data_IF_702898365881
#
_entry.id   IF_702898365881
#
_cell.length_a   1.000
_cell.length_b   1.000
_cell.length_c   1.000
_cell.angle_alpha   90.00
_cell.angle_beta   90.00
_cell.angle_gamma   90.00
#
_symmetry.space_group_name_H-M   'P 1'
#
loop_
_entity.id
_entity.type
_entity.pdbx_description
1 polymer ?
#
# COMPACT_ATOMS: atom_id res chain seq x y z
N UNK A 1 -7.94 16.44 -1.23
CA UNK A 1 -8.79 16.77 0.25
C UNK A 1 -7.08 16.59 1.51
N UNK A 2 -6.53 15.69 1.31
CA UNK A 2 -5.11 15.25 2.44
C UNK A 2 -4.24 16.51 2.79
N UNK A 3 -3.89 17.48 1.44
CA UNK A 3 -3.30 18.33 1.72
C UNK A 3 -4.21 19.22 2.48
N UNK A 4 -5.37 19.53 2.14
CA UNK A 4 -6.17 20.56 2.74
C UNK A 4 -6.41 20.98 4.00
N UNK A 5 -6.39 18.98 4.82
CA UNK A 5 -6.84 18.92 5.97
C UNK A 5 -5.25 19.26 6.67
N UNK A 6 -4.61 19.00 6.17
CA UNK A 6 -3.35 19.85 6.88
C UNK A 6 -2.35 20.61 6.90
N UNK A 7 -3.40 21.51 5.98
CA UNK A 7 -3.47 23.24 5.87
C UNK A 7 -4.07 24.02 6.38
N UNK A 8 -5.35 23.16 6.64
CA UNK A 8 -6.47 23.60 7.62
C UNK A 8 -7.19 22.78 8.16
N UNK A 9 -6.40 22.50 9.60
CA UNK A 9 -7.36 21.32 10.07
C UNK A 9 -8.36 21.26 10.67
N UNK A 10 -9.50 22.37 10.60
CA UNK A 10 -10.34 23.01 11.23
C UNK A 10 -11.12 22.90 10.01
N UNK A 11 -11.01 22.83 8.68
CA UNK A 11 -12.03 22.49 7.52
C UNK A 11 -12.86 21.46 7.61
N UNK A 12 -14.38 22.28 8.14
CA UNK A 12 -15.16 20.81 7.55
C UNK A 12 -15.38 20.05 6.64
N UNK A 13 -15.30 20.68 5.45
CA UNK A 13 -15.34 20.06 3.99
C UNK A 13 -14.81 19.21 3.88
N UNK A 14 -13.77 19.84 3.71
CA UNK A 14 -12.31 18.70 3.61
C UNK A 14 -11.98 17.60 4.76
N UNK A 15 -12.24 17.39 5.94
CA UNK A 15 -12.41 16.63 6.71
C UNK A 15 -13.43 15.81 6.42
N UNK A 16 -15.07 16.06 6.29
CA UNK A 16 -16.06 15.41 5.47
C UNK A 16 -15.93 14.54 4.52
N UNK A 17 -15.25 15.22 3.45
CA UNK A 17 -15.03 14.58 2.29
C UNK A 17 -13.75 13.68 2.93
N UNK A 18 -13.04 13.35 3.48
CA UNK A 18 -11.86 12.50 3.67
C UNK A 18 -12.73 11.48 4.34
N UNK A 19 -13.33 11.92 5.46
CA UNK A 19 -14.25 10.62 5.95
C UNK A 19 -15.23 10.23 5.37
N UNK A 20 -15.81 10.19 4.42
CA UNK A 20 -16.77 9.78 3.62
C UNK A 20 -16.17 8.70 2.74
N UNK A 21 -15.07 9.10 1.86
CA UNK A 21 -14.17 8.79 1.27
C UNK A 21 -13.47 7.44 1.85
N UNK A 22 -13.04 7.53 2.92
CA UNK A 22 -12.86 6.45 4.23
C UNK A 22 -14.20 5.82 4.80
N UNK A 23 -15.16 5.72 4.44
CA UNK A 23 -16.71 4.71 4.68
C UNK A 23 -16.80 4.52 3.25
N UNK A 24 -16.93 4.92 2.32
CA UNK A 24 -17.02 4.35 1.14
C UNK A 24 -15.67 3.58 0.51
N UNK A 25 -14.19 3.75 0.63
CA UNK A 25 -13.38 2.55 0.68
C UNK A 25 -13.59 1.31 1.51
N UNK A 26 -14.38 1.45 2.64
CA UNK A 26 -14.18 0.35 3.77
C UNK A 26 -15.22 -0.78 3.76
N UNK A 27 -16.64 -0.39 3.32
CA UNK A 27 -18.14 -0.66 3.56
C UNK A 27 -18.68 -1.96 2.38
N UNK A 28 -17.34 -2.03 1.50
CA UNK A 28 -17.57 -3.25 0.23
C UNK A 28 -17.94 -2.42 -0.77
N UNK A 29 -18.22 -1.21 -1.00
CA UNK A 29 -18.69 -0.91 -2.29
C UNK A 29 -18.10 -0.95 -3.43
N UNK A 30 -16.61 -0.68 -3.03
CA UNK A 30 -15.70 -0.46 -3.78
C UNK A 30 -15.21 -2.39 -4.52
N UNK A 31 -15.55 -3.24 -3.91
CA UNK A 31 -15.39 -4.29 -4.11
C UNK A 31 -16.55 -5.30 -4.49
N UNK A 32 -17.81 -4.70 -4.94
CA UNK A 32 -18.82 -5.24 -5.71
C UNK A 32 -18.55 -5.59 -6.98
N UNK A 33 -18.62 -7.15 -7.00
CA UNK A 33 -18.42 -7.49 -8.04
C UNK A 33 -16.94 -7.67 -9.07
N UNK A 34 -16.11 -7.69 -7.91
CA UNK A 34 -14.62 -7.96 -8.06
C UNK A 34 -14.22 -8.74 -7.11
N UNK A 35 -13.63 -9.27 -7.33
CA UNK A 35 -12.17 -10.06 -6.04
C UNK A 35 -11.60 -8.83 -5.74
N UNK A 36 -11.23 -9.11 -4.37
CA UNK A 36 -10.24 -7.70 -3.68
C UNK A 36 -9.42 -8.89 -2.99
N UNK A 37 -7.96 -8.11 -3.10
CA UNK A 37 -6.55 -8.74 -2.84
C UNK A 37 -6.24 -7.85 -1.29
N UNK A 38 -6.53 -8.54 -0.33
CA UNK A 38 -5.88 -8.35 1.37
C UNK A 38 -4.63 -8.30 1.58
N UNK A 39 -3.65 -8.60 0.35
CA UNK A 39 -2.48 -8.81 0.79
C UNK A 39 -1.39 -7.84 1.80
N UNK A 40 -1.63 -6.29 0.70
CA UNK A 40 -1.12 -5.21 1.80
C UNK A 40 -1.57 -4.79 3.43
N UNK A 41 -2.80 -5.33 3.28
CA UNK A 41 -2.85 -5.22 4.76
C UNK A 41 -2.54 -6.73 5.66
N UNK A 42 -3.09 -7.71 5.26
CA UNK A 42 -2.39 -8.74 5.80
C UNK A 42 -0.66 -9.05 6.47
N UNK A 43 0.25 -7.98 5.66
CA UNK A 43 1.80 -7.82 5.49
C UNK A 43 1.81 -6.55 6.54
N UNK A 44 0.97 -5.19 6.49
CA UNK A 44 1.40 -4.89 7.38
C UNK A 44 0.74 -4.87 8.47
N UNK A 45 -0.27 -6.04 9.03
CA UNK A 45 -0.98 -5.99 10.52
C UNK A 45 0.39 -6.73 11.30
N UNK A 46 1.02 -7.62 10.37
CA UNK A 46 2.47 -8.15 11.41
C UNK A 46 3.73 -7.08 11.71
N UNK A 47 3.39 -6.08 10.79
CA UNK A 47 4.45 -4.65 11.42
C UNK A 47 3.50 -4.19 12.62
N UNK A 48 2.59 -3.70 12.70
CA UNK A 48 1.60 -3.13 13.77
C UNK A 48 1.64 -3.91 14.97
N UNK A 49 1.50 -5.50 14.75
CA UNK A 49 1.40 -6.40 15.92
C UNK A 49 2.96 -6.20 16.42
N UNK A 50 4.31 -6.17 15.96
CA UNK A 50 5.33 -6.34 16.17
C UNK A 50 5.76 -5.48 16.79
N UNK A 51 6.20 -4.43 15.84
CA UNK A 51 6.69 -2.76 16.80
C UNK A 51 5.52 -1.87 17.14
N UNK A 52 4.24 -1.89 17.31
CA UNK A 52 3.12 -1.12 17.82
C UNK A 52 3.51 0.50 17.10
N UNK A 53 3.58 -0.09 15.94
CA UNK A 53 2.95 1.18 14.41
C UNK A 53 2.11 1.30 14.14
N UNK A 54 1.50 2.79 13.87
CA UNK A 54 -0.03 3.10 13.52
C UNK A 54 -0.11 2.35 12.25
N UNK A 55 -1.51 1.91 12.20
CA UNK A 55 -1.61 1.09 10.76
C UNK A 55 -1.59 1.64 9.39
N UNK A 56 -2.20 3.11 9.49
CA UNK A 56 -2.13 3.97 8.14
C UNK A 56 -0.53 3.91 7.70
N UNK A 57 0.06 4.47 8.94
CA UNK A 57 1.73 4.88 8.47
C UNK A 57 2.40 3.41 8.33
N UNK A 58 2.11 2.36 8.59
CA UNK A 58 2.37 1.03 8.20
C UNK A 58 1.94 0.48 6.54
N UNK A 59 0.64 0.72 6.65
CA UNK A 59 -0.04 0.66 5.05
C UNK A 59 0.86 1.71 3.93
N UNK A 60 1.12 2.90 4.66
CA UNK A 60 1.94 3.91 3.71
C UNK A 60 3.36 3.24 3.02
N UNK A 61 3.63 2.49 3.80
CA UNK A 61 4.89 1.73 3.78
C UNK A 61 5.46 0.54 2.59
N UNK A 62 4.06 -0.14 3.32
CA UNK A 62 3.88 -1.40 2.79
C UNK A 62 3.11 -1.37 0.93
N UNK A 63 2.11 -0.68 1.13
CA UNK A 63 1.61 -0.62 -0.13
C UNK A 63 2.32 -0.27 -1.30
N UNK A 64 3.36 0.94 -1.05
CA UNK A 64 4.08 0.90 -2.65
C UNK A 64 5.02 -0.31 -2.45
N UNK A 65 5.81 -0.65 -1.93
CA UNK A 65 6.54 -2.01 -2.08
C UNK A 65 5.60 -3.05 -2.32
N UNK A 66 4.65 -3.39 -2.30
CA UNK A 66 3.47 -4.51 -2.81
C UNK A 66 3.36 -4.06 -3.88
N UNK A 67 2.70 -2.68 -4.45
CA UNK A 67 2.59 -2.84 -5.85
C UNK A 67 3.80 -2.88 -6.70
N UNK A 68 4.68 -2.49 -5.97
CA UNK A 68 6.33 -2.73 -7.20
C UNK A 68 6.62 -4.09 -6.91
N UNK A 69 6.21 -4.79 -6.23
CA UNK A 69 6.20 -6.46 -5.91
C UNK A 69 5.39 -6.78 -7.27
N UNK A 70 3.66 -6.35 -7.23
CA UNK A 70 2.85 -6.42 -8.28
C UNK A 70 3.10 -6.45 -9.59
N UNK A 71 3.86 -5.29 -9.67
CA UNK A 71 4.04 -4.88 -11.12
C UNK A 71 4.92 -5.57 -11.95
N UNK A 72 5.91 -6.08 -11.28
CA UNK A 72 6.73 -7.42 -11.32
C UNK A 72 6.18 -8.41 -12.01
N UNK A 73 5.04 -8.63 -11.60
CA UNK A 73 4.60 -10.51 -11.79
C UNK A 73 2.76 -10.22 -12.30
N UNK A 74 2.05 -9.26 -12.43
CA UNK A 74 1.09 -8.35 -12.97
C UNK A 74 1.08 -6.74 -13.34
N UNK A 75 2.17 -6.49 -14.06
CA UNK A 75 1.36 -5.20 -14.25
C UNK A 75 0.01 -4.74 -14.88
N UNK A 76 -0.21 -4.92 -15.43
CA UNK A 76 -1.56 -4.48 -16.36
C UNK A 76 -2.38 -3.50 -14.94
N UNK A 77 -2.91 -3.58 -13.82
CA UNK A 77 -3.89 -3.08 -12.73
C UNK A 77 -2.89 -2.01 -12.10
N UNK A 78 -1.44 -2.32 -11.63
CA UNK A 78 -0.59 -1.41 -11.63
C UNK A 78 -0.57 -0.30 -12.66
N UNK A 79 -0.25 -0.22 -13.78
CA UNK A 79 -0.16 0.97 -14.59
C UNK A 79 -1.81 1.31 -14.58
N UNK A 80 -2.77 0.61 -14.79
CA UNK A 80 -4.30 1.35 -14.67
C UNK A 80 -4.56 2.33 -13.71
N UNK A 81 -4.04 1.77 -12.42
CA UNK A 81 -3.82 2.46 -11.08
C UNK A 81 -3.34 4.02 -11.39
N UNK A 82 -1.67 3.74 -11.99
CA UNK A 82 -1.02 4.91 -12.16
C UNK A 82 -1.65 5.84 -13.30
N UNK A 83 -2.44 5.25 -14.28
CA UNK A 83 -2.90 6.27 -15.70
C UNK A 83 -4.73 7.05 -14.82
N UNK A 84 -5.06 5.60 -13.95
CA UNK A 84 -6.65 6.46 -13.27
C UNK A 84 -6.25 7.60 -11.81
N UNK A 85 -5.57 7.32 -11.64
CA UNK A 85 -5.46 8.24 -9.74
C UNK A 85 -4.21 8.60 -9.52
N UNK A 86 -3.17 8.65 -10.93
CA UNK A 86 -2.03 9.93 -10.54
C UNK A 86 -1.83 10.49 -12.02
N UNK A 87 -2.29 9.84 -12.82
CA UNK A 87 -2.50 11.16 -13.96
C UNK A 87 -0.94 10.60 -14.92
N UNK A 88 -1.17 9.59 -14.82
CA UNK A 88 0.12 9.15 -15.50
C UNK A 88 -0.37 8.88 -17.06
N UNK A 89 0.60 9.67 -17.75
CA UNK A 89 0.33 9.44 -19.41
C UNK A 89 0.56 7.90 -19.28
N UNK A 90 -0.81 7.64 -20.74
CA UNK A 90 -0.84 6.13 -21.16
C UNK A 90 0.05 5.81 -22.14
N UNK A 91 0.91 4.73 -22.46
CA UNK A 91 1.80 4.23 -23.02
C UNK A 91 1.74 2.45 -23.17
N UNK A 92 2.48 2.01 -24.23
CA UNK A 92 2.77 0.54 -24.83
C UNK A 92 3.91 -0.37 -23.54
N UNK A 93 4.15 0.75 -22.89
CA UNK A 93 5.63 0.54 -22.00
C UNK A 93 4.80 0.17 -20.44
N UNK A 94 3.30 -0.63 -19.90
CA UNK A 94 3.16 -0.52 -19.16
C UNK A 94 4.18 -0.58 -17.58
N UNK A 95 5.31 -1.20 -17.86
CA UNK A 95 5.89 -0.74 -16.58
C UNK A 95 6.91 0.28 -16.14
N UNK A 96 6.88 0.88 -17.75
CA UNK A 96 7.57 2.34 -16.88
C UNK A 96 6.15 3.12 -16.80
N UNK A 97 4.91 3.50 -17.16
CA UNK A 97 3.82 3.71 -16.86
C UNK A 97 3.25 3.51 -14.82
N UNK A 98 3.88 1.91 -14.79
CA UNK A 98 3.53 1.35 -12.91
C UNK A 98 4.23 1.78 -12.68
N UNK A 99 5.45 2.06 -12.63
CA UNK A 99 6.26 2.62 -11.54
C UNK A 99 6.63 4.24 -11.99
N UNK A 100 6.18 5.21 -12.11
CA UNK A 100 5.89 6.09 -12.65
C UNK A 100 4.95 6.62 -11.52
N UNK A 101 3.58 5.51 -11.70
CA UNK A 101 2.52 5.87 -10.72
C UNK A 101 2.93 5.45 -9.53
N UNK A 102 3.76 4.30 -9.15
CA UNK A 102 4.16 4.07 -7.72
C UNK A 102 4.67 5.43 -7.04
N UNK A 103 5.77 5.89 -7.92
CA UNK A 103 7.06 7.11 -7.56
C UNK A 103 5.90 8.40 -7.51
N UNK A 104 4.80 8.54 -7.90
CA UNK A 104 3.94 9.27 -7.77
C UNK A 104 3.53 9.66 -6.23
N UNK A 105 3.04 8.36 -6.30
CA UNK A 105 2.00 7.97 -5.08
C UNK A 105 3.19 8.28 -3.64
N UNK A 106 4.64 7.34 -3.78
CA UNK A 106 5.38 8.05 -2.81
C UNK A 106 5.64 9.46 -2.53
N UNK A 107 5.54 9.94 -3.48
CA UNK A 107 6.08 11.35 -3.47
C UNK A 107 4.17 12.25 -2.58
N UNK A 108 3.05 11.71 -2.87
CA UNK A 108 1.93 12.55 -2.46
C UNK A 108 1.88 11.89 -0.72
N UNK A 109 2.54 10.98 -0.49
CA UNK A 109 2.66 10.15 0.81
C UNK A 109 3.52 10.95 1.44
N UNK A 110 4.52 11.56 1.00
CA UNK A 110 5.93 12.48 2.07
C UNK A 110 5.33 13.70 1.88
N UNK A 111 4.30 14.38 0.62
CA UNK A 111 3.83 15.50 0.79
C UNK A 111 3.04 16.00 1.86
N UNK A 112 2.25 14.77 2.67
CA UNK A 112 1.05 14.53 3.67
C UNK A 112 1.90 14.07 4.87
N UNK A 113 3.68 13.95 5.22
CA UNK A 113 4.02 13.89 6.69
C UNK A 113 4.17 12.11 6.85
N UNK A 114 3.42 11.43 5.67
CA UNK A 114 3.58 10.05 5.77
C UNK A 114 4.71 9.13 5.56
N UNK A 115 5.58 8.16 6.38
CA UNK A 115 6.69 7.29 5.95
C UNK A 115 6.15 6.60 4.50
N UNK A 116 7.44 6.20 3.31
CA UNK A 116 7.40 5.05 2.71
C UNK A 116 8.08 3.92 3.01
N UNK A 117 9.26 3.85 3.76
CA UNK A 117 10.04 3.05 4.01
C UNK A 117 10.13 2.68 5.58
N UNK A 118 10.32 1.30 6.19
CA UNK A 118 10.08 1.04 7.06
C UNK A 118 11.09 1.74 8.08
N UNK A 119 12.75 1.96 7.36
CA UNK A 119 13.29 3.38 8.41
C UNK A 119 12.70 4.56 8.52
N UNK A 120 12.02 5.17 7.74
CA UNK A 120 11.67 6.29 7.70
C UNK A 120 10.04 6.26 8.88
N UNK A 121 9.48 4.95 8.82
CA UNK A 121 8.30 4.66 10.23
C UNK A 121 9.07 4.19 11.69
N UNK A 122 10.62 4.38 11.64
CA UNK A 122 10.99 4.19 13.08
C UNK A 122 11.97 2.39 12.84
N UNK A 123 11.79 1.91 11.96
CA UNK A 123 12.14 0.10 12.15
C UNK A 123 13.41 0.10 11.41
N UNK A 124 14.39 0.10 11.75
CA UNK A 124 15.87 0.42 11.58
C UNK A 124 16.15 -1.25 11.22
N UNK A 125 15.93 -2.32 12.04
CA UNK A 125 16.57 -3.17 11.74
C UNK A 125 14.86 -4.34 11.82
N UNK A 126 14.01 -4.45 10.82
CA UNK A 126 13.40 -5.29 10.86
C UNK A 126 13.49 -6.69 10.97
N UNK A 127 12.63 -7.76 11.91
CA UNK A 127 12.89 -9.08 12.05
C UNK A 127 12.09 -9.46 10.66
N UNK A 128 12.88 -9.85 9.60
CA UNK A 128 11.83 -9.93 8.14
C UNK A 128 11.67 -11.40 8.31
N UNK A 129 12.32 -12.52 8.84
CA UNK A 129 12.38 -13.58 9.23
C UNK A 129 11.04 -14.07 9.89
N UNK A 130 10.67 -13.13 11.00
CA UNK A 130 9.78 -13.30 11.72
C UNK A 130 8.26 -12.39 11.43
N UNK A 131 7.90 -11.63 10.34
CA UNK A 131 7.00 -11.29 9.77
C UNK A 131 6.42 -12.04 8.59
N UNK A 132 7.57 -12.64 7.56
CA UNK A 132 7.06 -13.67 6.89
C UNK A 132 6.38 -14.75 7.65
N UNK A 133 7.19 -15.50 9.12
CA UNK A 133 6.71 -16.77 9.61
C UNK A 133 5.23 -16.12 10.06
N UNK A 134 5.13 -14.91 10.72
CA UNK A 134 3.68 -14.86 11.30
C UNK A 134 2.45 -14.57 10.78
N UNK A 135 2.81 -13.56 9.17
CA UNK A 135 1.79 -14.01 8.03
C UNK A 135 1.24 -15.21 7.77
N UNK A 136 2.49 -15.80 7.70
CA UNK A 136 2.07 -17.23 6.59
C UNK A 136 1.50 -18.11 7.87
N UNK A 137 1.56 -18.00 8.81
CA UNK A 137 1.16 -18.66 10.09
C UNK A 137 -0.66 -18.43 10.22
N UNK A 138 -1.15 -16.76 9.80
CA UNK A 138 -2.10 -16.61 9.98
C UNK A 138 -3.05 -16.58 8.76
N UNK A 139 -2.50 -16.43 7.32
CA UNK A 139 -3.30 -16.68 6.12
C UNK A 139 -2.57 -17.69 5.34
N UNK A 140 -1.90 -18.71 5.83
CA UNK A 140 -1.69 -20.26 4.93
C UNK A 140 -0.47 -19.98 4.63
N UNK A 141 -0.12 -21.17 3.51
CA UNK A 141 1.11 -21.10 2.54
C UNK A 141 1.11 -20.04 1.61
N UNK A 142 0.09 -19.52 1.26
CA UNK A 142 -0.35 -18.54 -0.11
C UNK A 142 -1.41 -17.83 0.32
N UNK A 143 -1.26 -16.36 0.04
CA UNK A 143 -1.82 -15.29 0.48
C UNK A 143 -2.08 -14.99 -1.04
N UNK A 144 -3.27 -13.68 -0.93
CA UNK A 144 -3.20 -12.58 -2.10
C UNK A 144 -4.01 -13.20 -2.90
N UNK A 145 -4.98 -12.31 -4.05
CA UNK A 145 -5.57 -13.16 -4.50
C UNK A 145 -4.92 -12.46 -6.70
N UNK A 146 -4.59 -10.97 -6.44
CA UNK A 146 -4.41 -10.53 -7.53
C UNK A 146 -2.90 -10.60 -7.53
N UNK A 147 -1.76 -10.98 -6.69
CA UNK A 147 -0.79 -11.56 -6.94
C UNK A 147 -0.49 -12.67 -5.86
N UNK A 148 -0.02 -13.87 -6.16
CA UNK A 148 0.11 -15.03 -5.24
C UNK A 148 0.92 -15.04 -4.48
N UNK A 149 1.28 -14.79 -2.97
CA UNK A 149 2.23 -14.70 -2.03
C UNK A 149 2.59 -15.43 -1.47
N UNK A 150 3.40 -16.44 -1.87
CA UNK A 150 4.26 -17.28 -0.96
C UNK A 150 5.48 -16.42 0.21
N UNK A 151 6.19 -17.34 1.06
CA UNK A 151 7.21 -16.44 2.04
C UNK A 151 7.90 -16.10 1.09
N UNK A 152 8.79 -16.66 -0.14
CA UNK A 152 9.73 -15.92 -0.81
C UNK A 152 9.42 -14.51 -1.08
N UNK A 153 7.83 -14.25 -1.96
CA UNK A 153 6.98 -12.83 -2.34
C UNK A 153 6.92 -12.21 -1.23
N UNK A 154 6.98 -12.84 -0.41
CA UNK A 154 6.26 -12.01 1.14
C UNK A 154 7.34 -11.28 1.92
N UNK A 155 9.02 -12.13 1.88
CA UNK A 155 10.09 -11.63 2.22
C UNK A 155 10.47 -10.66 1.11
N UNK A 156 10.68 -10.63 -0.49
CA UNK A 156 11.21 -9.70 -1.15
C UNK A 156 10.00 -8.10 -0.75
N UNK A 157 9.02 -8.68 -0.65
CA UNK A 157 7.84 -7.12 -0.52
C UNK A 157 8.62 -6.26 0.74
N UNK A 158 8.64 -7.11 1.79
CA UNK A 158 9.49 -6.38 3.22
C UNK A 158 11.10 -6.27 2.95
N UNK A 159 11.34 -6.72 1.98
CA UNK A 159 13.07 -5.89 1.43
C UNK A 159 12.99 -4.72 0.83
N UNK A 160 11.29 -4.73 -0.06
CA UNK A 160 11.14 -3.39 -0.82
C UNK A 160 11.24 -2.29 -0.43
N UNK A 161 10.45 -2.51 1.15
CA UNK A 161 9.91 -1.57 1.87
C UNK A 161 10.60 -1.26 2.95
N UNK A 162 12.22 -1.86 3.02
CA UNK A 162 13.28 -0.99 3.97
C UNK A 162 13.49 0.25 3.74
#
# INVERSE_FOLDING_TARGET
EAPRVMSEPDNYDARANIMWAGTVAHNGTCGVGCEEDWASHGLEHEISAIYDVTHGAGLAVIFPAWLTYAAKHNVGKVAQYAVRVWDVPESDDLQAVAMEGIARFKAFLHSIGMPVTLRELGIENPDIDLLVRKFHEDKGKVAGNYVHLDSQASREIYELAR
#
